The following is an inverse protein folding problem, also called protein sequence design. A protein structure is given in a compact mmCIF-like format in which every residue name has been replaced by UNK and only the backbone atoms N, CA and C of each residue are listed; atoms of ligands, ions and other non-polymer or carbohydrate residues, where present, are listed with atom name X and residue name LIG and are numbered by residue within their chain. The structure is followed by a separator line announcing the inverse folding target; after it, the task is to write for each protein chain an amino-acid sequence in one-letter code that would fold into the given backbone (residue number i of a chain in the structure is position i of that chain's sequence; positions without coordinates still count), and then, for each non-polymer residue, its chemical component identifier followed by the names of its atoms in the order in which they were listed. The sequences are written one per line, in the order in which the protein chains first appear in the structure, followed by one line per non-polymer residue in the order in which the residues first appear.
data_IF_360977915546
#
_entry.id   IF_360977915546
#
_cell.length_a   1.000
_cell.length_b   1.000
_cell.length_c   1.000
_cell.angle_alpha   90.00
_cell.angle_beta   90.00
_cell.angle_gamma   90.00
#
_symmetry.space_group_name_H-M   'P 1'
#
loop_
_entity.id
_entity.type
_entity.pdbx_description
1 polymer ?
#
# COMPACT_ATOMS: atom_id res chain seq x y z
N UNK A 1 -30.40 14.19 -34.92
CA UNK A 1 -29.37 13.54 -34.45
C UNK A 1 -28.78 14.34 -33.25
N UNK A 2 -29.08 14.24 -32.04
CA UNK A 2 -28.53 14.99 -31.01
C UNK A 2 -27.45 14.46 -30.54
N UNK A 3 -26.48 14.92 -30.59
CA UNK A 3 -25.07 14.57 -30.07
C UNK A 3 -24.87 14.20 -28.97
N UNK A 4 -24.08 12.69 -28.66
CA UNK A 4 -24.08 11.81 -27.69
C UNK A 4 -23.37 12.57 -26.96
N UNK A 5 -22.12 13.74 -26.80
CA UNK A 5 -21.77 14.56 -26.06
C UNK A 5 -22.50 15.08 -24.88
N UNK A 6 -23.42 15.87 -25.25
CA UNK A 6 -24.57 16.54 -23.94
C UNK A 6 -24.82 15.31 -23.01
N UNK A 7 -24.95 14.33 -23.41
CA UNK A 7 -25.49 12.78 -22.17
C UNK A 7 -24.31 12.81 -21.62
N UNK A 8 -23.18 12.66 -21.99
CA UNK A 8 -21.81 12.32 -21.44
C UNK A 8 -21.17 13.79 -20.48
N UNK A 9 -21.70 14.48 -20.67
CA UNK A 9 -21.33 15.73 -20.03
C UNK A 9 -22.13 16.13 -18.90
N UNK A 10 -23.53 16.02 -19.08
CA UNK A 10 -24.67 15.92 -18.17
C UNK A 10 -24.19 14.39 -16.76
N UNK A 11 -23.39 13.47 -16.72
CA UNK A 11 -22.61 12.34 -16.32
C UNK A 11 -21.91 12.84 -15.77
N UNK A 12 -21.39 13.10 -16.56
CA UNK A 12 -19.75 13.60 -15.96
C UNK A 12 -20.07 14.76 -14.96
N UNK A 13 -20.48 16.08 -14.93
CA UNK A 13 -21.19 16.87 -14.08
C UNK A 13 -21.96 16.24 -12.90
N UNK A 14 -22.74 15.14 -13.30
CA UNK A 14 -23.57 14.67 -12.09
C UNK A 14 -22.62 13.94 -11.38
N UNK A 15 -21.81 12.85 -12.00
CA UNK A 15 -20.44 12.23 -11.02
C UNK A 15 -19.90 13.20 -10.49
N UNK A 16 -19.14 14.28 -10.80
CA UNK A 16 -18.68 15.23 -9.99
C UNK A 16 -19.16 15.94 -8.60
N UNK A 17 -20.77 16.40 -8.91
CA UNK A 17 -21.45 16.44 -7.77
C UNK A 17 -21.22 16.08 -6.62
N UNK A 18 -22.05 14.29 -7.11
CA UNK A 18 -22.72 13.24 -6.45
C UNK A 18 -21.05 12.85 -5.33
N UNK A 19 -20.00 12.50 -6.03
CA UNK A 19 -18.76 12.40 -5.47
C UNK A 19 -18.05 13.48 -4.25
N UNK A 20 -18.34 14.32 -4.73
CA UNK A 20 -18.22 15.90 -4.19
C UNK A 20 -19.39 15.91 -2.36
N UNK A 21 -20.00 15.76 -3.20
CA UNK A 21 -21.13 15.96 -1.64
C UNK A 21 -20.81 14.14 -0.73
N UNK A 22 -20.80 13.32 -1.11
CA UNK A 22 -20.62 12.36 -0.41
C UNK A 22 -19.20 12.17 0.54
N UNK A 23 -18.23 12.62 -0.23
CA UNK A 23 -16.86 12.48 0.44
C UNK A 23 -17.25 13.36 1.38
N UNK A 24 -17.45 14.63 0.84
CA UNK A 24 -18.01 15.64 2.00
C UNK A 24 -18.89 15.12 3.17
N UNK A 25 -20.14 13.91 3.01
CA UNK A 25 -20.74 13.92 4.18
C UNK A 25 -20.24 13.02 4.92
N UNK A 26 -19.05 11.95 4.27
CA UNK A 26 -18.44 11.06 4.95
C UNK A 26 -17.63 11.24 5.80
N UNK A 27 -16.67 12.44 5.40
CA UNK A 27 -15.50 13.04 6.09
C UNK A 27 -15.96 14.19 6.69
N UNK A 28 -17.29 14.84 7.12
CA UNK A 28 -17.44 15.51 7.62
C UNK A 28 -16.60 16.23 9.06
N UNK A 29 -15.87 15.33 9.32
CA UNK A 29 -15.46 15.12 10.56
C UNK A 29 -14.04 14.65 10.46
N UNK A 30 -13.07 14.65 9.79
CA UNK A 30 -11.88 14.38 9.35
C UNK A 30 -11.39 14.77 8.36
N UNK A 31 -10.74 15.79 8.56
CA UNK A 31 -10.36 16.45 7.32
C UNK A 31 -9.14 16.59 6.69
N UNK A 32 -8.25 16.03 7.37
CA UNK A 32 -7.14 14.48 6.80
C UNK A 32 -7.56 13.87 5.57
N UNK A 33 -8.21 12.94 6.41
CA UNK A 33 -8.84 11.51 4.99
C UNK A 33 -9.82 12.40 4.32
N UNK A 34 -10.01 13.67 4.42
CA UNK A 34 -10.96 14.30 3.45
C UNK A 34 -9.95 14.92 2.31
N UNK A 35 -8.79 15.41 2.87
CA UNK A 35 -7.89 16.23 1.50
C UNK A 35 -7.25 14.99 0.85
N UNK A 36 -6.78 13.70 1.60
CA UNK A 36 -6.28 12.56 0.82
C UNK A 36 -7.13 12.26 -0.60
N UNK A 37 -8.41 11.73 0.01
CA UNK A 37 -9.44 11.52 -0.74
C UNK A 37 -9.71 12.88 -2.12
N UNK A 38 -9.81 14.49 -1.84
CA UNK A 38 -9.85 15.27 -2.61
C UNK A 38 -8.58 15.56 -3.30
N UNK A 39 -7.51 14.55 -2.90
CA UNK A 39 -6.16 14.94 -3.46
C UNK A 39 -6.42 13.99 -4.92
N UNK A 40 -7.16 12.35 -4.45
CA UNK A 40 -6.98 11.05 -5.03
C UNK A 40 -7.70 11.56 -6.28
N UNK A 41 -9.28 12.16 -5.98
CA UNK A 41 -10.47 12.33 -6.58
C UNK A 41 -10.53 13.73 -7.35
N UNK A 42 -9.76 14.67 -6.99
CA UNK A 42 -9.71 16.36 -7.48
C UNK A 42 -8.26 16.48 -8.79
N UNK A 43 -7.84 15.18 -8.58
CA UNK A 43 -7.84 15.05 -10.06
C UNK A 43 -8.59 14.46 -11.19
N UNK A 44 -9.35 15.85 -11.16
CA UNK A 44 -10.47 15.64 -12.38
C UNK A 44 -10.02 15.05 -13.79
N UNK A 45 -8.68 15.10 -14.07
CA UNK A 45 -8.17 14.44 -15.26
C UNK A 45 -8.64 13.66 -15.35
N UNK A 46 -8.82 12.51 -14.69
CA UNK A 46 -9.24 10.97 -15.27
C UNK A 46 -11.09 11.24 -15.52
N UNK A 47 -11.34 11.85 -14.75
CA UNK A 47 -13.04 12.11 -14.68
C UNK A 47 -13.10 12.73 -16.24
N UNK A 48 -12.50 14.36 -16.67
CA UNK A 48 -12.99 14.66 -17.70
C UNK A 48 -12.33 14.42 -18.81
N UNK A 49 -10.80 13.36 -18.76
CA UNK A 49 -10.67 12.69 -19.71
C UNK A 49 -11.37 11.45 -19.92
N UNK A 50 -12.39 11.46 -19.63
CA UNK A 50 -12.88 9.83 -19.73
C UNK A 50 -13.82 10.36 -20.93
N UNK A 51 -13.84 9.32 -21.98
CA UNK A 51 -14.58 9.12 -23.31
C UNK A 51 -15.84 8.43 -23.35
N UNK A 52 -16.11 8.01 -22.29
CA UNK A 52 -17.79 6.89 -22.59
C UNK A 52 -18.56 7.01 -20.83
N UNK A 53 -19.46 6.62 -21.04
CA UNK A 53 -19.68 6.39 -20.09
C UNK A 53 -19.58 5.18 -19.33
N UNK A 54 -19.08 4.70 -19.94
CA UNK A 54 -18.79 2.86 -19.02
C UNK A 54 -17.45 3.17 -18.29
N UNK A 55 -16.53 4.36 -18.75
CA UNK A 55 -15.66 4.82 -17.70
C UNK A 55 -15.74 5.59 -17.08
N UNK A 56 -16.64 6.51 -16.73
CA UNK A 56 -17.27 7.31 -15.83
C UNK A 56 -17.80 6.68 -14.63
N UNK A 57 -18.53 4.97 -15.34
CA UNK A 57 -19.10 4.29 -14.62
C UNK A 57 -17.91 3.48 -13.64
N UNK A 58 -16.75 2.91 -14.35
CA UNK A 58 -15.91 2.27 -13.51
C UNK A 58 -14.80 3.12 -12.44
N UNK A 59 -15.11 4.66 -12.81
CA UNK A 59 -14.41 5.14 -11.96
C UNK A 59 -15.50 5.35 -10.54
N UNK A 60 -16.78 5.57 -10.84
CA UNK A 60 -17.55 5.64 -9.76
C UNK A 60 -18.04 4.41 -9.21
N UNK A 61 -17.24 3.19 -9.68
CA UNK A 61 -18.01 1.75 -8.41
C UNK A 61 -16.14 1.98 -7.87
N UNK A 62 -15.33 2.31 -8.89
CA UNK A 62 -13.81 2.66 -7.59
C UNK A 62 -14.17 3.97 -6.69
N UNK A 63 -14.75 4.94 -6.72
CA UNK A 63 -14.84 5.92 -5.19
C UNK A 63 -16.02 5.15 -4.80
N UNK A 64 -16.91 4.36 -5.13
CA UNK A 64 -18.09 3.52 -4.24
C UNK A 64 -17.17 2.49 -3.04
N UNK A 65 -16.07 1.53 -3.46
CA UNK A 65 -15.64 1.01 -2.98
C UNK A 65 -14.58 1.44 -2.23
N UNK A 66 -13.77 2.61 -2.42
CA UNK A 66 -13.10 3.14 -1.91
C UNK A 66 -14.02 4.50 -0.19
N UNK A 67 -15.01 4.60 -0.58
CA UNK A 67 -15.83 5.21 0.25
C UNK A 67 -16.08 4.15 1.19
N UNK A 68 -16.84 2.69 0.87
CA UNK A 68 -17.32 1.65 1.52
C UNK A 68 -16.25 1.01 2.48
N UNK A 69 -15.09 1.31 2.15
CA UNK A 69 -14.10 0.84 2.91
C UNK A 69 -13.45 1.44 4.01
N UNK A 70 -14.12 2.63 3.52
CA UNK A 70 -13.55 3.82 4.63
C UNK A 70 -14.59 3.99 5.54
N UNK A 71 -16.03 3.41 5.35
CA UNK A 71 -17.00 3.58 6.12
C UNK A 71 -17.13 2.29 7.53
N UNK A 72 -16.41 0.46 6.51
CA UNK A 72 -16.34 -0.25 7.76
C UNK A 72 -15.27 -0.09 8.50
N UNK A 73 -14.39 0.81 8.40
CA UNK A 73 -13.13 0.67 8.81
C UNK A 73 -13.11 2.01 10.29
N UNK A 74 -14.02 2.05 10.46
CA UNK A 74 -14.29 3.77 11.78
C UNK A 74 -14.30 3.44 12.90
N UNK A 75 -14.35 2.38 13.83
CA UNK A 75 -14.64 2.57 15.41
C UNK A 75 -13.76 1.00 15.58
N UNK A 76 -13.26 0.11 14.99
CA UNK A 76 -12.75 -0.95 15.83
C UNK A 76 -11.65 -2.05 14.96
N UNK A 77 -11.55 -2.12 13.53
CA UNK A 77 -10.77 -2.59 12.73
C UNK A 77 -9.83 -2.21 12.39
N UNK A 78 -9.26 -1.06 12.23
CA UNK A 78 -8.34 -0.35 11.86
C UNK A 78 -6.66 -0.82 12.32
N UNK A 79 -6.47 -1.37 13.88
CA UNK A 79 -5.42 -2.32 14.44
C UNK A 79 -5.84 -3.02 13.98
N UNK A 80 -6.72 -3.70 14.50
CA UNK A 80 -6.69 -6.03 13.83
C UNK A 80 -6.78 -5.86 12.43
N UNK A 81 -6.99 -4.94 11.28
CA UNK A 81 -6.36 -4.94 9.64
C UNK A 81 -5.12 -4.78 9.77
N UNK A 82 -4.60 -3.64 10.16
CA UNK A 82 -2.61 -3.62 10.24
C UNK A 82 -2.44 -5.24 10.77
N UNK A 83 -2.51 -5.55 12.22
CA UNK A 83 -2.07 -6.55 12.61
C UNK A 83 -2.67 -7.54 11.67
N UNK A 84 -3.23 -7.92 10.97
CA UNK A 84 -3.43 -8.66 9.97
C UNK A 84 -2.69 -9.07 8.71
N UNK A 85 -2.27 -7.70 8.47
CA UNK A 85 -1.07 -7.33 7.12
C UNK A 85 0.27 -7.16 7.47
N UNK A 86 0.90 -7.56 8.67
CA UNK A 86 1.49 -7.57 9.22
C UNK A 86 2.25 -9.23 9.30
N UNK A 87 0.96 -9.89 10.08
CA UNK A 87 1.15 -11.40 9.94
C UNK A 87 1.09 -11.97 8.64
N UNK A 88 0.67 -11.31 7.87
CA UNK A 88 0.73 -11.95 6.41
C UNK A 88 1.87 -11.63 5.96
N UNK A 89 2.61 -10.27 5.98
CA UNK A 89 3.53 -10.01 5.57
C UNK A 89 4.97 -10.69 6.30
N UNK A 90 4.83 -11.59 7.71
CA UNK A 90 5.59 -12.20 8.70
C UNK A 90 5.59 -13.62 8.23
N UNK A 91 4.62 -13.69 7.38
CA UNK A 91 4.11 -15.40 7.23
C UNK A 91 4.59 -15.61 5.67
N UNK A 92 4.73 -14.79 4.91
CA UNK A 92 5.09 -14.84 3.68
C UNK A 92 6.39 -14.35 3.18
N UNK A 93 7.07 -13.75 4.35
CA UNK A 93 8.54 -12.42 3.64
C UNK A 93 9.38 -12.83 2.95
N UNK A 94 9.01 -13.95 2.88
CA UNK A 94 10.15 -15.31 1.66
C UNK A 94 9.57 -15.24 0.19
N UNK A 95 8.67 -14.84 -0.13
CA UNK A 95 7.56 -15.00 -1.37
C UNK A 95 7.64 -13.55 -2.06
N UNK A 96 7.30 -13.56 -3.36
CA UNK A 96 7.32 -12.12 -3.42
C UNK A 96 5.73 -11.32 -3.70
N UNK A 97 6.06 -11.06 -2.35
CA UNK A 97 4.46 -10.59 -2.08
C UNK A 97 4.15 -9.10 -2.53
N UNK A 98 3.40 -8.44 -2.79
CA UNK A 98 2.68 -6.93 -3.02
C UNK A 98 2.02 -6.65 -1.93
N UNK A 99 2.18 -5.23 -2.24
CA UNK A 99 0.39 -4.41 -1.85
C UNK A 99 -0.75 -5.31 -2.20
N UNK A 100 -0.94 -5.40 -3.21
CA UNK A 100 -1.87 -5.63 -3.92
C UNK A 100 -2.26 -6.93 -3.39
N UNK A 101 -1.22 -8.30 -3.12
CA UNK A 101 -1.69 -9.44 -2.68
C UNK A 101 -1.87 -9.04 -1.02
N UNK A 102 -1.70 -8.03 -0.47
CA UNK A 102 -2.16 -8.26 0.49
C UNK A 102 -3.56 -7.56 1.08
N UNK A 103 -3.60 -6.80 0.12
CA UNK A 103 -5.13 -5.69 -0.51
C UNK A 103 -6.07 -6.99 -0.56
N UNK A 104 -5.74 -7.73 -1.38
CA UNK A 104 -6.68 -8.94 -1.32
C UNK A 104 -7.13 -9.72 -0.27
N UNK A 105 -6.24 -10.02 0.43
CA UNK A 105 -5.90 -10.80 1.75
C UNK A 105 -7.05 -9.95 2.77
N UNK A 106 -7.12 -8.68 2.93
CA UNK A 106 -7.88 -8.25 4.04
C UNK A 106 -9.00 -7.37 3.01
N UNK A 107 -9.26 -7.89 2.44
CA UNK A 107 -10.46 -7.33 0.86
C UNK A 107 -10.73 -5.38 1.05
N UNK A 108 -9.59 -5.18 0.34
CA UNK A 108 -9.41 -3.67 0.68
C UNK A 108 -8.79 -3.34 -0.38
N UNK A 109 -9.09 -1.71 -1.03
CA UNK A 109 -8.56 -1.24 -2.54
C UNK A 109 -6.87 -1.61 -2.40
N UNK A 110 -5.95 -1.35 -3.07
CA UNK A 110 -4.65 -1.35 -2.48
C UNK A 110 -4.47 -0.02 -2.48
N UNK A 111 -4.86 0.91 -3.57
CA UNK A 111 -4.68 2.47 -2.39
C UNK A 111 -5.06 2.92 -1.59
N UNK A 112 -6.08 2.47 -0.76
CA UNK A 112 -6.58 2.67 0.27
C UNK A 112 -5.31 1.93 1.80
N UNK A 113 -5.48 0.18 1.81
CA UNK A 113 -4.23 0.26 2.15
C UNK A 113 -3.00 0.54 2.49
N UNK A 114 -2.38 0.96 1.39
CA UNK A 114 -1.68 2.06 1.11
C UNK A 114 -1.61 2.95 1.94
N UNK A 115 -2.65 3.65 2.10
CA UNK A 115 -2.57 5.07 3.05
C UNK A 115 -3.10 4.71 4.39
N UNK A 116 -3.47 3.61 4.53
CA UNK A 116 -3.77 2.83 5.76
C UNK A 116 -2.43 2.16 6.45
N UNK A 117 -1.71 1.77 6.09
CA UNK A 117 -0.80 1.11 6.35
C UNK A 117 0.69 2.23 6.45
N UNK A 118 0.99 3.57 5.81
CA UNK A 118 1.26 4.33 6.01
C UNK A 118 0.98 5.07 7.22
N UNK A 119 -0.39 5.65 7.57
CA UNK A 119 -0.76 6.46 8.37
C UNK A 119 -0.96 5.42 10.18
N UNK A 120 -1.30 4.38 9.79
CA UNK A 120 -0.92 3.71 11.25
C UNK A 120 0.51 3.31 11.20
N UNK A 121 1.28 2.86 10.85
CA UNK A 121 3.03 2.18 11.05
C UNK A 121 3.33 3.67 10.89
N UNK A 122 3.52 4.70 9.84
CA UNK A 122 4.40 5.83 9.44
C UNK A 122 5.63 4.68 8.19
N UNK A 123 5.31 3.57 8.30
CA UNK A 123 5.84 3.44 7.00
C UNK A 123 5.31 2.62 5.71
N UNK A 124 6.03 2.46 4.31
CA UNK A 124 5.20 1.57 3.75
C UNK A 124 5.09 0.36 3.76
N UNK A 125 3.94 -0.41 3.09
CA UNK A 125 4.09 -2.21 2.97
C UNK A 125 5.89 -2.26 2.20
N UNK A 126 6.54 -2.49 1.60
CA UNK A 126 7.63 -2.62 1.11
C UNK A 126 8.68 -2.30 1.80
N UNK A 127 8.51 -1.11 2.99
CA UNK A 127 9.40 -0.97 3.88
C UNK A 127 9.06 -1.79 5.22
N UNK A 128 7.99 -1.91 5.63
CA UNK A 128 7.40 -3.49 6.54
C UNK A 128 8.06 -4.59 6.02
N UNK A 129 8.40 -5.11 4.64
CA UNK A 129 8.56 -6.11 4.49
C UNK A 129 9.93 -6.26 4.10
N UNK A 130 10.91 -5.41 4.04
CA UNK A 130 12.21 -5.75 3.66
C UNK A 130 12.59 -5.28 5.35
N UNK A 131 12.13 -4.68 5.97
CA UNK A 131 12.63 -4.67 7.40
C UNK A 131 12.73 -6.22 8.01
N UNK A 132 11.40 -6.59 8.05
CA UNK A 132 11.26 -8.54 8.36
C UNK A 132 12.16 -9.38 7.83
N UNK A 133 12.22 -9.03 6.10
CA UNK A 133 13.15 -9.43 5.92
C UNK A 133 14.95 -9.80 6.73
N UNK A 134 15.43 -8.33 6.77
CA UNK A 134 16.01 -7.68 7.20
C UNK A 134 16.44 -8.38 8.91
N UNK A 135 15.27 -8.55 9.78
CA UNK A 135 15.59 -9.04 10.71
C UNK A 135 15.97 -10.29 10.56
N UNK A 136 15.19 -11.36 9.61
CA UNK A 136 15.44 -12.78 10.01
C UNK A 136 16.71 -13.02 9.00
N UNK A 137 17.62 -11.75 7.95
CA UNK A 137 18.61 -12.00 7.61
C UNK A 137 19.41 -12.20 9.02
N UNK A 138 19.47 -11.01 9.99
CA UNK A 138 20.17 -11.06 11.18
C UNK A 138 20.44 -12.12 11.52
N UNK A 139 19.61 -12.99 12.01
CA UNK A 139 19.45 -14.10 12.96
C UNK A 139 20.24 -15.22 11.98
N UNK A 140 20.29 -15.47 10.85
CA UNK A 140 20.87 -16.82 9.64
C UNK A 140 22.54 -15.79 9.91
N UNK A 141 22.79 -14.15 9.79
CA UNK A 141 23.72 -13.79 10.05
C UNK A 141 24.84 -14.21 10.95
N UNK A 142 24.27 -14.48 11.72
CA UNK A 142 24.84 -15.52 13.30
C UNK A 142 25.77 -16.87 13.00
N UNK A 143 25.13 -17.51 11.62
CA UNK A 143 26.04 -18.33 11.42
C UNK A 143 26.90 -18.06 10.53
N UNK A 144 28.29 -18.53 10.61
CA UNK A 144 29.37 -17.98 9.85
C UNK A 144 29.73 -19.05 8.69
N UNK A 145 29.16 -20.48 8.46
CA UNK A 145 29.12 -20.90 7.80
C UNK A 145 28.41 -20.63 5.96
N UNK A 146 27.36 -19.83 6.29
CA UNK A 146 26.29 -19.31 5.73
C UNK A 146 26.98 -18.58 4.84
N UNK A 147 26.30 -18.52 3.66
CA UNK A 147 26.93 -16.86 2.51
C UNK A 147 25.91 -16.04 2.52
N UNK A 148 26.69 -14.32 2.66
CA UNK A 148 25.40 -13.57 2.70
C UNK A 148 24.54 -13.72 1.37
N UNK A 149 25.07 -14.32 0.04
CA UNK A 149 24.07 -14.46 -1.16
C UNK A 149 23.13 -15.00 -0.62
N UNK A 150 23.26 -16.38 -0.79
CA UNK A 150 22.37 -17.27 -0.14
C UNK A 150 21.42 -17.16 0.94
N UNK A 151 21.86 -16.12 2.06
CA UNK A 151 21.31 -15.46 2.79
C UNK A 151 19.89 -14.62 2.52
N UNK A 152 20.75 -13.87 1.67
CA UNK A 152 19.59 -12.88 0.73
C UNK A 152 18.52 -13.79 -0.41
N UNK A 153 18.92 -14.29 -0.88
CA UNK A 153 17.89 -15.58 -1.44
C UNK A 153 16.54 -15.99 -0.61
N UNK A 154 17.22 -16.66 0.69
CA UNK A 154 16.09 -17.35 1.69
C UNK A 154 15.43 -16.51 2.68
N UNK A 155 15.85 -14.95 1.98
CA UNK A 155 14.91 -13.94 3.27
C UNK A 155 13.96 -13.57 1.84
N UNK A 156 14.19 -13.71 0.80
CA UNK A 156 13.11 -13.40 -0.21
C UNK A 156 13.74 -12.14 -1.19
N UNK A 157 15.05 -11.88 -1.05
CA UNK A 157 15.51 -10.86 -2.55
C UNK A 157 15.58 -11.86 -3.36
N UNK A 158 15.33 -10.89 -4.62
CA UNK A 158 15.71 -11.44 -6.00
C UNK A 158 16.78 -11.51 -6.15
N UNK A 159 17.79 -10.36 -5.78
CA UNK A 159 18.98 -9.76 -6.39
C UNK A 159 20.07 -9.60 -4.93
N UNK A 160 21.17 -10.11 -4.67
CA UNK A 160 21.69 -9.87 -3.30
C UNK A 160 22.36 -8.25 -3.40
N UNK A 161 22.75 -7.75 -4.32
CA UNK A 161 22.85 -6.38 -4.55
C UNK A 161 22.03 -5.50 -3.67
N UNK A 162 20.57 -5.57 -4.06
CA UNK A 162 19.39 -5.16 -3.37
C UNK A 162 19.16 -5.72 -1.86
N UNK A 163 19.45 -6.88 -1.51
CA UNK A 163 19.33 -6.80 -0.10
C UNK A 163 20.61 -6.15 0.48
N UNK A 164 22.06 -5.84 0.16
CA UNK A 164 23.25 -5.11 1.12
C UNK A 164 22.51 -3.50 0.86
N UNK A 165 21.82 -3.26 0.10
CA UNK A 165 21.45 -2.07 -0.32
C UNK A 165 20.38 -1.68 1.26
N UNK A 166 19.17 -2.49 0.96
CA UNK A 166 18.45 -2.86 2.32
C UNK A 166 19.00 -2.89 3.91
N UNK A 167 19.73 -3.53 4.09
CA UNK A 167 20.58 -4.09 4.84
C UNK A 167 21.09 -2.95 5.33
N UNK A 168 22.22 -2.36 4.65
CA UNK A 168 22.42 -1.09 5.09
C UNK A 168 21.48 -0.01 5.27
N UNK A 169 20.95 -0.03 5.03
CA UNK A 169 19.16 0.89 4.90
C UNK A 169 19.42 0.61 6.42
N UNK A 170 18.63 -0.24 6.48
CA UNK A 170 17.91 -0.71 8.45
C UNK A 170 18.97 -1.13 9.38
N UNK A 171 20.56 -1.03 9.10
CA UNK A 171 21.53 -1.28 10.00
C UNK A 171 22.70 -0.56 9.79
N UNK A 172 22.62 0.35 9.49
CA UNK A 172 23.76 1.23 9.18
C UNK A 172 25.07 0.94 8.46
N UNK A 173 25.18 -0.79 8.38
CA UNK A 173 26.06 -1.49 8.16
C UNK A 173 26.28 -2.62 6.99
N UNK A 174 27.25 -2.72 6.19
CA UNK A 174 26.91 -3.45 5.15
C UNK A 174 26.41 -5.70 6.02
N UNK A 175 25.98 -6.03 5.58
CA UNK A 175 26.18 -7.61 5.94
C UNK A 175 27.35 -8.30 6.64
N UNK A 176 28.43 -8.00 5.58
CA UNK A 176 29.63 -8.27 5.91
C UNK A 176 29.90 -7.80 7.40
N UNK A 177 30.41 -6.60 7.31
CA UNK A 177 30.53 -5.56 8.36
C UNK A 177 29.18 -6.10 9.63
N UNK A 178 28.44 -6.11 9.63
CA UNK A 178 27.65 -6.66 10.81
C UNK A 178 28.18 -7.92 11.17
N UNK A 179 28.17 -8.87 10.16
CA UNK A 179 28.77 -10.08 10.43
C UNK A 179 30.32 -10.10 11.16
N UNK A 180 31.29 -9.49 10.66
CA UNK A 180 32.31 -9.58 11.49
C UNK A 180 32.55 -8.89 12.94
N UNK A 181 31.31 -7.94 13.39
CA UNK A 181 31.38 -7.13 14.72
C UNK A 181 30.51 -8.23 15.19
N UNK A 182 29.41 -8.98 15.08
CA UNK A 182 28.78 -9.74 16.01
C UNK A 182 29.60 -11.15 16.46
N UNK A 183 30.80 -11.50 15.06
CA UNK A 183 31.29 -12.64 15.47
C UNK A 183 32.89 -12.68 16.34
N UNK A 184 33.16 -11.01 16.84
CA UNK A 184 34.45 -10.56 17.14
C UNK A 184 34.24 -10.51 18.66
N UNK A 185 32.48 -10.32 19.33
CA UNK A 185 32.26 -10.12 20.47
C UNK A 185 31.60 -11.79 20.87
#
# INVERSE_FOLDING_TARGET
MEPLHGKTDFIRSTFLIVAVLTIKKIFSNDNRQLALLFEKYSNFQKVIQAQSTQELGDLFVELILDLSDYRSIKSSNRQMLIQNVISYISENYQENISLNDAAKKVFLSPSYLSTLVTSETGKSFTDILNETRIQKAIQLLKDPTRKIAEIAYEVGFREPQYFTIAFKKYTELTPRDYRELYLKG
#
